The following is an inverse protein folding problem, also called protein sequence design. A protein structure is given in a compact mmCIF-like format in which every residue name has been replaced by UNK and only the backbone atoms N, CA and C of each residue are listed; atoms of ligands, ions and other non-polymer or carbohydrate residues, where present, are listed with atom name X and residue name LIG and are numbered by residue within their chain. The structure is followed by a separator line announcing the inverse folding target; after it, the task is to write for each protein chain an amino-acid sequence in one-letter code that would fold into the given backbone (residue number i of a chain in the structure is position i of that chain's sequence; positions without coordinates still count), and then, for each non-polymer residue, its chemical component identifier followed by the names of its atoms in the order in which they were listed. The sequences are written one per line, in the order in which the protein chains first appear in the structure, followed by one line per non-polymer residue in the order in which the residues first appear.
data_IF_585306562579
#
_entry.id   IF_585306562579
#
_cell.length_a   1.000
_cell.length_b   1.000
_cell.length_c   1.000
_cell.angle_alpha   90.00
_cell.angle_beta   90.00
_cell.angle_gamma   90.00
#
_symmetry.space_group_name_H-M   'P 1'
#
loop_
_entity.id
_entity.type
_entity.pdbx_description
1 polymer ?
#
# COMPACT_ATOMS: atom_id res chain seq x y z
N UNK A 1 16.26 -22.43 40.28
CA UNK A 1 15.06 -21.53 39.44
C UNK A 1 15.02 -21.24 38.20
N UNK A 2 14.08 -22.00 37.55
CA UNK A 2 13.68 -22.36 36.11
C UNK A 2 13.61 -21.00 35.53
N UNK A 3 13.96 -20.39 34.90
CA UNK A 3 14.26 -19.03 34.31
C UNK A 3 12.76 -19.05 32.89
N UNK A 4 11.59 -18.56 33.00
CA UNK A 4 10.28 -18.62 32.04
C UNK A 4 10.70 -18.33 30.73
N UNK A 5 11.20 -18.53 29.60
CA UNK A 5 11.65 -17.97 28.80
C UNK A 5 10.36 -17.20 28.56
N UNK A 6 10.00 -16.09 27.95
CA UNK A 6 8.89 -15.69 27.22
C UNK A 6 8.69 -15.65 25.93
N UNK A 7 8.44 -16.92 25.29
CA UNK A 7 7.85 -16.62 23.37
C UNK A 7 6.97 -15.89 23.68
N UNK A 8 6.98 -14.84 23.06
CA UNK A 8 5.96 -13.63 22.47
C UNK A 8 5.39 -14.25 21.31
N UNK A 9 4.48 -14.99 21.63
CA UNK A 9 3.66 -15.41 21.11
C UNK A 9 2.53 -14.65 20.51
N UNK A 10 2.94 -13.95 18.80
CA UNK A 10 2.06 -13.64 18.06
C UNK A 10 -0.29 -13.55 18.27
N UNK A 11 0.15 -12.18 18.61
CA UNK A 11 -1.77 -12.43 19.12
C UNK A 11 -2.35 -12.02 17.72
N UNK A 12 -2.44 -12.96 16.93
CA UNK A 12 -3.29 -12.41 15.50
C UNK A 12 -4.78 -12.47 16.41
N UNK A 13 -5.41 -11.24 16.57
CA UNK A 13 -6.66 -10.56 16.49
C UNK A 13 -7.78 -11.93 15.82
N UNK A 14 -8.93 -12.59 16.06
CA UNK A 14 -10.37 -13.10 15.77
C UNK A 14 -10.63 -12.20 14.25
N UNK A 15 -11.29 -13.52 13.57
CA UNK A 15 -11.77 -12.31 12.28
C UNK A 15 -12.88 -11.39 12.95
N UNK A 16 -13.24 -11.51 13.97
CA UNK A 16 -14.58 -10.80 14.74
C UNK A 16 -13.71 -9.68 15.37
N UNK A 17 -13.43 -10.17 15.98
CA UNK A 17 -12.09 -8.61 16.38
C UNK A 17 -12.04 -7.86 15.25
N UNK A 18 -10.89 -8.18 14.08
CA UNK A 18 -10.95 -7.43 13.44
C UNK A 18 -11.81 -6.57 12.62
N UNK A 19 -13.04 -7.21 12.52
CA UNK A 19 -14.60 -6.69 11.65
C UNK A 19 -14.47 -5.62 12.57
N UNK A 20 -14.52 -5.93 13.88
CA UNK A 20 -15.20 -4.95 14.71
C UNK A 20 -14.13 -3.61 14.74
N UNK A 21 -12.97 -4.13 14.75
CA UNK A 21 -11.98 -2.58 15.01
C UNK A 21 -12.10 -1.93 13.43
N UNK A 22 -12.04 -3.13 12.53
CA UNK A 22 -12.86 -1.98 11.26
C UNK A 22 -14.03 -1.02 10.55
N UNK A 23 -15.13 -1.46 11.48
CA UNK A 23 -16.29 -0.68 11.74
C UNK A 23 -16.32 0.39 12.43
N UNK A 24 -14.87 0.03 13.32
CA UNK A 24 -14.56 1.43 14.57
C UNK A 24 -14.20 2.08 13.62
N UNK A 25 -13.12 2.22 12.97
CA UNK A 25 -12.39 2.70 11.64
C UNK A 25 -13.60 3.48 11.48
N UNK A 26 -14.30 3.16 10.22
CA UNK A 26 -15.54 3.67 9.27
C UNK A 26 -15.87 4.61 9.78
N UNK A 27 -17.01 3.81 11.68
CA UNK A 27 -17.40 5.40 12.00
C UNK A 27 -16.47 6.69 11.98
N UNK A 28 -15.19 6.17 12.58
CA UNK A 28 -14.38 7.69 13.00
C UNK A 28 -13.73 8.10 11.07
N UNK A 29 -14.07 7.35 9.89
CA UNK A 29 -13.54 7.95 9.24
C UNK A 29 -15.21 9.25 8.61
N UNK A 30 -15.87 8.40 8.87
CA UNK A 30 -17.82 8.67 7.99
C UNK A 30 -18.23 9.11 6.89
N UNK A 31 -18.51 10.24 6.82
CA UNK A 31 -18.93 10.48 5.00
C UNK A 31 -17.81 9.94 3.89
N UNK A 32 -16.77 10.70 5.05
CA UNK A 32 -15.30 10.27 3.75
C UNK A 32 -15.54 8.95 3.01
N UNK A 33 -16.56 8.04 3.96
CA UNK A 33 -16.28 6.60 3.10
C UNK A 33 -16.92 6.48 1.48
N UNK A 34 -17.88 7.17 1.96
CA UNK A 34 -19.20 7.34 0.67
C UNK A 34 -18.30 7.57 -0.46
N UNK A 35 -17.15 8.47 -0.59
CA UNK A 35 -16.10 9.50 -1.60
C UNK A 35 -15.32 8.54 -2.44
N UNK A 36 -14.57 7.62 -1.58
CA UNK A 36 -13.54 7.11 -1.94
C UNK A 36 -13.59 5.27 -1.59
N UNK A 37 -14.37 4.84 -1.90
CA UNK A 37 -14.87 3.35 -1.75
C UNK A 37 -13.39 2.47 -1.74
N UNK A 38 -13.08 2.82 -3.03
CA UNK A 38 -11.92 1.72 -3.12
C UNK A 38 -10.78 1.83 -2.16
N UNK A 39 -10.63 3.33 -1.73
CA UNK A 39 -8.98 3.75 -0.99
C UNK A 39 -10.17 3.67 0.76
N UNK A 40 -11.34 3.32 0.96
CA UNK A 40 -12.08 3.22 2.28
C UNK A 40 -12.10 1.85 2.18
N UNK A 41 -11.62 0.75 1.14
CA UNK A 41 -12.49 -0.89 1.10
C UNK A 41 -11.94 -1.25 2.45
N UNK A 42 -12.49 -2.61 3.11
CA UNK A 42 -11.87 -3.53 3.93
C UNK A 42 -10.36 -3.78 3.80
N UNK A 43 -9.66 -4.22 2.78
CA UNK A 43 -8.25 -3.94 2.62
C UNK A 43 -7.60 -3.15 2.60
N UNK A 44 -8.18 -2.29 2.44
CA UNK A 44 -7.46 -1.11 2.96
C UNK A 44 -7.39 -0.60 4.31
N UNK A 45 -8.54 -0.38 4.84
CA UNK A 45 -8.64 -0.15 6.05
C UNK A 45 -8.05 -0.82 6.91
N UNK A 46 -7.92 -2.55 6.68
CA UNK A 46 -7.51 -3.40 6.97
C UNK A 46 -5.48 -2.92 7.35
N UNK A 47 -4.98 -2.63 6.53
CA UNK A 47 -3.60 -2.07 5.71
C UNK A 47 -3.04 -1.44 6.76
N UNK A 48 -4.18 -0.42 6.96
CA UNK A 48 -3.63 0.97 7.74
C UNK A 48 -3.85 0.52 9.81
N UNK A 49 -4.73 -0.53 9.62
CA UNK A 49 -5.04 -1.39 11.25
C UNK A 49 -3.57 -1.82 11.43
N UNK A 50 -3.28 -2.67 10.42
CA UNK A 50 -2.14 -3.30 10.34
C UNK A 50 -0.78 -2.70 11.27
N UNK A 51 -0.99 -1.42 9.95
CA UNK A 51 0.44 -0.27 10.28
C UNK A 51 0.21 0.40 11.66
N UNK A 52 -0.76 0.38 12.09
CA UNK A 52 -0.75 1.19 13.70
C UNK A 52 -1.39 0.25 14.65
N UNK A 53 -0.71 -1.09 14.47
CA UNK A 53 -0.96 -2.32 15.55
C UNK A 53 -2.26 -2.21 16.06
N UNK A 54 -3.26 -2.01 14.72
CA UNK A 54 -4.87 -2.18 15.49
C UNK A 54 -5.51 -1.03 16.76
N UNK A 55 -4.83 -0.10 16.64
CA UNK A 55 -5.35 1.15 17.05
C UNK A 55 -6.20 2.08 16.13
N UNK A 56 -7.11 1.89 16.31
CA UNK A 56 -8.42 2.16 15.40
C UNK A 56 -8.51 3.62 15.36
N UNK A 57 -8.00 4.82 16.05
CA UNK A 57 -7.93 6.33 16.41
C UNK A 57 -6.61 6.86 15.34
N UNK A 58 -5.72 5.97 15.76
CA UNK A 58 -4.55 6.22 15.27
C UNK A 58 -4.80 5.71 13.40
N UNK A 59 -5.22 4.69 13.61
CA UNK A 59 -5.66 4.10 11.79
C UNK A 59 -6.26 5.13 11.15
N UNK A 60 -7.74 5.63 12.04
CA UNK A 60 -8.27 6.15 11.31
C UNK A 60 -7.80 7.65 11.17
N UNK A 61 -6.60 8.29 11.65
CA UNK A 61 -5.86 9.44 11.42
C UNK A 61 -5.18 9.64 9.94
N UNK A 62 -4.43 7.86 10.57
CA UNK A 62 -3.45 7.97 9.20
C UNK A 62 -4.00 8.29 7.98
N UNK A 63 -5.01 7.03 7.66
CA UNK A 63 -6.28 7.24 6.93
C UNK A 63 -6.68 8.43 5.91
N UNK A 64 -6.98 9.33 7.08
CA UNK A 64 -7.87 10.56 6.52
C UNK A 64 -6.44 11.43 6.36
N UNK A 65 -5.25 11.20 6.60
CA UNK A 65 -4.20 11.94 6.13
C UNK A 65 -3.91 11.47 4.62
N UNK A 66 -4.07 10.26 4.78
CA UNK A 66 -3.71 9.55 3.28
C UNK A 66 -4.12 9.81 2.34
N UNK A 67 -5.46 9.83 2.55
CA UNK A 67 -6.76 10.47 1.18
C UNK A 67 -6.97 12.05 0.84
N UNK A 68 -6.33 12.98 2.20
CA UNK A 68 -6.06 14.37 1.75
C UNK A 68 -4.95 14.30 0.99
N UNK A 69 -3.90 13.64 1.00
CA UNK A 69 -2.79 13.30 0.22
C UNK A 69 -3.00 13.31 -0.91
N UNK A 70 -3.67 12.17 -1.46
CA UNK A 70 -4.16 11.80 -2.44
C UNK A 70 -4.74 12.53 -3.62
N UNK A 71 -5.88 13.28 -2.88
CA UNK A 71 -6.42 14.45 -3.24
C UNK A 71 -5.82 16.12 -3.91
N UNK A 72 -4.70 15.72 -3.52
CA UNK A 72 -3.80 17.36 -3.17
C UNK A 72 -3.08 17.03 -4.45
N UNK A 73 -2.22 15.16 -4.13
CA UNK A 73 -1.38 14.91 -5.38
C UNK A 73 -1.98 14.08 -6.52
N UNK A 74 -2.99 13.60 -6.52
CA UNK A 74 -3.69 13.04 -7.47
C UNK A 74 -2.84 12.20 -8.09
N UNK A 75 -2.39 10.89 -7.54
CA UNK A 75 -1.75 10.10 -8.04
C UNK A 75 -2.08 8.78 -9.50
N UNK A 76 -3.35 8.93 -9.09
CA UNK A 76 -3.77 8.08 -10.42
C UNK A 76 -3.95 9.27 -11.80
N UNK A 77 -3.95 10.63 -11.78
CA UNK A 77 -3.35 11.09 -13.15
C UNK A 77 -2.55 11.76 -13.48
N UNK A 78 -1.20 10.83 -12.46
CA UNK A 78 0.08 10.89 -13.39
C UNK A 78 0.25 9.85 -14.42
N UNK A 79 0.59 10.72 -15.69
CA UNK A 79 0.88 9.63 -16.63
C UNK A 79 2.30 9.44 -17.50
N UNK A 80 2.44 8.40 -17.54
CA UNK A 80 3.78 8.23 -18.09
C UNK A 80 4.69 9.32 -18.89
N UNK A 81 4.06 10.20 -20.22
CA UNK A 81 4.59 10.90 -20.75
C UNK A 81 4.68 12.30 -19.47
N UNK A 82 4.55 12.15 -18.36
CA UNK A 82 5.11 13.48 -17.54
C UNK A 82 5.83 13.27 -16.71
N UNK A 83 6.49 11.92 -16.71
CA UNK A 83 7.49 11.12 -16.06
C UNK A 83 8.19 10.65 -16.15
N UNK A 84 8.44 10.42 -17.41
CA UNK A 84 9.45 9.62 -18.39
C UNK A 84 10.76 9.77 -18.30
N UNK A 85 11.37 10.76 -18.28
CA UNK A 85 12.67 11.14 -18.03
C UNK A 85 13.13 10.54 -16.73
N UNK A 86 12.18 10.56 -15.51
CA UNK A 86 12.67 9.48 -14.31
C UNK A 86 13.09 8.22 -14.69
N UNK A 87 12.31 7.61 -15.72
CA UNK A 87 13.10 6.50 -15.87
C UNK A 87 14.12 6.13 -16.58
N UNK A 88 14.31 6.65 -17.45
CA UNK A 88 15.66 6.73 -18.23
C UNK A 88 16.36 6.33 -17.90
N UNK A 89 17.18 6.84 -16.88
CA UNK A 89 18.28 5.85 -16.26
C UNK A 89 18.51 4.76 -15.41
N UNK A 90 16.84 4.04 -15.62
CA UNK A 90 17.04 2.90 -15.34
C UNK A 90 16.96 2.62 -13.54
N UNK A 91 17.04 3.79 -13.02
CA UNK A 91 17.16 3.81 -11.12
C UNK A 91 16.20 2.91 -10.66
N UNK A 92 15.22 3.13 -10.81
CA UNK A 92 13.95 2.33 -10.82
C UNK A 92 12.84 2.44 -12.06
N UNK A 93 12.66 1.39 -11.58
CA UNK A 93 11.02 0.34 -12.54
C UNK A 93 10.30 -0.47 -12.12
N UNK A 94 9.55 -0.55 -12.57
CA UNK A 94 8.42 -1.92 -12.56
C UNK A 94 8.76 -2.88 -12.94
N UNK A 95 9.10 -3.95 -13.28
CA UNK A 95 9.43 -5.19 -13.75
C UNK A 95 8.44 -5.51 -14.79
N UNK A 96 8.77 -6.46 -15.52
CA UNK A 96 7.65 -6.98 -16.52
C UNK A 96 7.62 -8.67 -16.21
N UNK A 97 7.81 -9.10 -15.04
CA UNK A 97 7.77 -10.16 -14.35
C UNK A 97 7.54 -9.96 -13.18
N UNK A 98 7.13 -11.42 -12.39
CA UNK A 98 6.42 -11.63 -11.43
C UNK A 98 7.00 -11.93 -10.71
N UNK A 99 7.48 -12.78 -8.87
CA UNK A 99 7.94 -13.45 -8.31
C UNK A 99 6.97 -14.63 -8.52
N UNK A 100 6.90 -15.56 -8.22
CA UNK A 100 6.10 -17.36 -8.15
C UNK A 100 5.24 -17.11 -7.36
N UNK A 101 5.04 -15.97 -6.58
CA UNK A 101 3.50 -15.93 -5.61
C UNK A 101 2.65 -14.64 -6.40
N UNK A 102 2.89 -14.45 -7.15
CA UNK A 102 2.26 -13.13 -8.13
C UNK A 102 2.50 -11.75 -7.56
N UNK A 103 3.54 -11.92 -6.91
CA UNK A 103 3.99 -10.22 -6.26
C UNK A 103 4.43 -9.27 -7.94
N UNK A 104 3.94 -8.44 -8.02
CA UNK A 104 4.92 -7.51 -8.91
C UNK A 104 6.24 -7.00 -7.91
N UNK A 105 7.11 -6.87 -9.19
CA UNK A 105 8.55 -6.60 -8.68
C UNK A 105 8.56 -5.18 -9.21
N UNK A 106 9.21 -4.09 -7.92
CA UNK A 106 9.83 -3.10 -7.96
C UNK A 106 11.50 -3.24 -8.31
N UNK A 107 12.23 -3.18 -8.92
CA UNK A 107 13.43 -2.70 -9.42
C UNK A 107 14.17 -1.53 -8.80
N UNK A 108 15.40 -1.43 -8.05
CA UNK A 108 15.83 -0.14 -7.72
C UNK A 108 17.32 -0.64 -7.89
N UNK A 109 18.21 0.16 -8.15
CA UNK A 109 19.75 0.56 -8.58
C UNK A 109 20.32 1.46 -8.16
N UNK A 110 20.24 1.64 -7.02
CA UNK A 110 20.49 2.70 -5.83
C UNK A 110 22.32 2.98 -6.26
N UNK A 111 22.95 2.41 -6.75
CA UNK A 111 24.59 2.77 -7.86
C UNK A 111 24.19 3.92 -8.72
N UNK A 112 23.40 4.32 -9.09
CA UNK A 112 22.53 5.10 -10.47
C UNK A 112 22.70 5.85 -9.91
N UNK A 113 23.32 7.09 -10.28
CA UNK A 113 22.61 8.80 -9.90
C UNK A 113 21.28 9.18 -10.91
N UNK A 114 20.69 10.11 -9.86
CA UNK A 114 19.44 10.46 -10.36
C UNK A 114 20.14 12.05 -10.24
N UNK A 115 19.91 12.81 -11.35
CA UNK A 115 20.11 14.25 -11.59
C UNK A 115 19.19 15.19 -10.86
N UNK A 116 17.94 14.24 -10.79
CA UNK A 116 16.38 15.02 -10.87
C UNK A 116 15.92 15.47 -9.38
N UNK A 117 15.32 16.54 -9.31
CA UNK A 117 14.37 17.24 -7.99
C UNK A 117 13.72 15.78 -7.39
N UNK A 118 14.30 15.84 -5.68
CA UNK A 118 12.99 15.13 -4.84
C UNK A 118 11.57 14.74 -5.33
N UNK A 119 11.21 15.95 -5.68
CA UNK A 119 9.68 15.92 -6.01
C UNK A 119 9.30 15.18 -6.94
N UNK A 120 10.34 15.21 -8.70
CA UNK A 120 9.90 14.54 -9.45
C UNK A 120 10.56 13.12 -9.18
N UNK A 121 11.24 12.88 -8.61
CA UNK A 121 11.67 11.52 -7.76
C UNK A 121 10.61 10.73 -7.07
N UNK A 122 9.84 11.67 -6.35
CA UNK A 122 8.64 11.03 -5.63
C UNK A 122 7.34 10.76 -6.35
N UNK A 123 7.45 11.91 -7.64
CA UNK A 123 6.20 11.38 -8.63
C UNK A 123 6.54 10.26 -9.11
N UNK A 124 7.49 9.91 -9.58
CA UNK A 124 7.89 8.86 -10.45
C UNK A 124 7.50 7.26 -9.57
N UNK A 125 8.42 7.50 -8.44
CA UNK A 125 7.98 6.61 -7.46
C UNK A 125 6.38 5.71 -7.04
N UNK A 126 5.77 7.11 -6.99
CA UNK A 126 4.50 6.65 -6.74
C UNK A 126 3.73 6.48 -7.64
N UNK A 127 4.40 7.05 -9.48
CA UNK A 127 3.73 6.47 -10.60
C UNK A 127 3.92 4.95 -10.60
N UNK A 128 5.03 4.38 -10.22
CA UNK A 128 5.67 3.12 -10.48
C UNK A 128 5.08 2.20 -9.34
N UNK A 129 4.97 2.97 -8.20
CA UNK A 129 3.90 2.49 -7.22
C UNK A 129 2.28 1.38 -7.56
N UNK A 130 1.30 3.27 -7.77
CA UNK A 130 0.10 2.58 -8.58
C UNK A 130 0.00 1.67 -9.78
N UNK A 131 1.14 1.92 -10.56
CA UNK A 131 1.35 0.42 -11.64
C UNK A 131 1.33 0.08 -11.41
N UNK A 132 2.13 -0.75 -9.97
CA UNK A 132 2.47 -1.86 -9.13
C UNK A 132 1.27 -2.16 -8.87
N UNK A 133 0.62 -1.78 -8.09
CA UNK A 133 -0.58 -2.25 -7.34
C UNK A 133 -1.88 -2.39 -8.24
N UNK A 134 -1.84 -1.92 -9.45
CA UNK A 134 -2.99 -2.35 -10.69
C UNK A 134 -2.76 -3.49 -11.32
N UNK A 135 -1.17 -4.01 -11.58
CA UNK A 135 -1.16 -5.35 -11.69
C UNK A 135 -0.73 -6.64 -10.84
N UNK A 136 -1.02 -6.10 -9.49
CA UNK A 136 -1.22 -7.03 -8.81
C UNK A 136 -2.54 -7.91 -8.84
N UNK A 137 -2.31 -9.26 -8.86
CA UNK A 137 -3.28 -10.67 -8.92
C UNK A 137 -4.43 -10.58 -7.67
N UNK A 138 -5.30 -11.01 -8.10
CA UNK A 138 -6.80 -11.70 -7.03
C UNK A 138 -5.95 -11.86 -6.03
N UNK A 139 -6.29 -11.51 -4.61
CA UNK A 139 -5.79 -11.71 -3.59
C UNK A 139 -4.47 -11.11 -2.59
N UNK A 140 -3.57 -10.54 -3.79
CA UNK A 140 -2.24 -9.96 -3.51
C UNK A 140 -2.02 -8.51 -3.12
N UNK A 141 -2.06 -8.40 -1.93
CA UNK A 141 -1.29 -7.17 -1.49
C UNK A 141 -0.26 -6.23 -1.93
N UNK A 142 0.28 -6.91 -1.94
CA UNK A 142 1.87 -6.63 -1.67
C UNK A 142 2.77 -7.05 -2.68
N UNK A 143 4.09 -5.93 -2.84
CA UNK A 143 5.29 -6.00 -3.91
C UNK A 143 6.18 -6.62 -3.25
N UNK A 144 7.24 -7.07 -4.31
CA UNK A 144 8.76 -7.20 -4.09
C UNK A 144 9.61 -6.62 -4.48
N UNK A 145 10.36 -5.89 -3.89
CA UNK A 145 11.59 -5.18 -4.00
C UNK A 145 12.98 -5.66 -4.02
N UNK A 146 13.58 -5.64 -5.51
CA UNK A 146 14.38 -6.03 -5.93
C UNK A 146 15.72 -4.54 -5.98
N UNK A 147 16.80 -4.55 -5.54
CA UNK A 147 17.58 -4.01 -4.80
C UNK A 147 18.77 -4.10 -5.44
N UNK A 148 19.72 -3.51 -6.63
CA UNK A 148 20.95 -3.75 -6.56
C UNK A 148 21.89 -2.98 -6.22
N UNK A 149 22.87 -3.43 -5.61
CA UNK A 149 24.08 -2.84 -5.27
C UNK A 149 25.30 -2.82 -5.60
N UNK A 150 24.94 -2.75 -6.92
CA UNK A 150 26.33 -2.57 -7.83
C UNK A 150 26.43 -1.26 -8.30
N UNK A 151 27.86 -0.76 -8.39
CA UNK A 151 28.26 0.77 -8.49
C UNK A 151 27.67 1.35 -7.05
N UNK A 152 26.87 0.89 -6.26
CA UNK A 152 26.62 1.38 -4.91
C UNK A 152 27.82 1.88 -4.43
N UNK A 153 27.60 3.06 -3.65
CA UNK A 153 28.89 3.87 -2.91
C UNK A 153 27.65 4.87 -1.77
N UNK A 154 28.78 5.41 -0.64
CA UNK A 154 28.03 5.98 0.21
C UNK A 154 27.19 7.58 -0.50
N UNK A 155 27.94 7.96 -1.37
CA UNK A 155 27.07 9.69 -2.13
C UNK A 155 26.44 8.93 -2.99
N UNK A 156 25.93 7.53 -3.19
CA UNK A 156 24.76 7.35 -4.05
C UNK A 156 23.64 8.07 -3.62
N UNK A 157 23.15 7.84 -2.30
CA UNK A 157 21.93 8.11 -1.43
C UNK A 157 21.54 9.64 -0.98
N UNK A 158 20.75 10.53 -1.26
CA UNK A 158 20.41 11.30 -0.26
C UNK A 158 19.41 10.92 0.53
N UNK A 159 19.88 11.52 2.07
CA UNK A 159 18.68 11.42 3.13
C UNK A 159 17.76 11.93 2.70
N UNK A 160 17.40 13.15 2.08
CA UNK A 160 16.32 14.13 1.76
C UNK A 160 15.55 13.01 0.52
N UNK A 161 15.77 12.12 -0.19
CA UNK A 161 14.95 11.67 -0.52
C UNK A 161 15.02 10.36 -0.43
N UNK A 162 15.15 9.42 0.90
CA UNK A 162 15.46 8.44 1.13
C UNK A 162 13.83 8.59 2.23
N UNK A 163 14.10 9.46 2.85
CA UNK A 163 13.11 10.10 3.59
C UNK A 163 11.99 10.18 3.45
N UNK A 164 11.71 10.95 2.36
CA UNK A 164 10.93 11.28 1.74
C UNK A 164 10.23 10.11 1.02
N UNK A 165 11.02 9.18 0.52
CA UNK A 165 10.52 7.81 0.10
C UNK A 165 9.81 7.04 1.37
N UNK A 166 10.13 7.17 2.41
CA UNK A 166 9.70 6.60 3.48
C UNK A 166 8.76 6.84 3.89
N UNK A 167 8.28 8.49 3.97
CA UNK A 167 7.15 9.32 4.67
C UNK A 167 6.07 8.69 3.55
N UNK A 168 6.37 8.31 2.20
CA UNK A 168 5.32 8.32 1.44
C UNK A 168 4.62 6.90 1.64
N UNK A 169 6.05 5.74 1.99
CA UNK A 169 5.79 4.48 1.63
C UNK A 169 4.67 4.03 3.34
N UNK A 170 5.14 4.71 4.05
CA UNK A 170 4.46 4.50 5.44
C UNK A 170 3.24 5.06 5.59
N UNK A 171 3.12 6.34 5.02
CA UNK A 171 1.93 7.28 5.41
C UNK A 171 0.72 6.69 4.82
N UNK A 172 1.70 6.95 3.05
CA UNK A 172 0.27 6.68 2.06
C UNK A 172 0.27 4.88 1.62
N UNK A 173 1.34 4.30 1.65
CA UNK A 173 1.50 2.86 1.05
C UNK A 173 1.64 2.05 2.18
N UNK A 174 0.93 2.20 3.12
CA UNK A 174 1.30 1.20 4.41
C UNK A 174 0.73 -0.33 3.94
N UNK A 175 1.71 -0.81 4.96
CA UNK A 175 1.65 -3.09 4.24
C UNK A 175 1.96 -3.50 2.97
N UNK A 176 2.49 -2.41 1.69
CA UNK A 176 2.27 -2.37 0.46
C UNK A 176 3.87 -3.77 -0.17
N UNK A 177 4.65 -3.42 1.05
CA UNK A 177 6.02 -4.30 1.04
C UNK A 177 5.58 -5.63 1.60
N UNK A 178 5.90 -6.58 0.62
CA UNK A 178 5.82 -8.03 0.76
C UNK A 178 7.19 -8.56 1.07
N UNK A 179 8.14 -8.18 0.02
CA UNK A 179 9.88 -8.53 0.34
C UNK A 179 10.95 -7.70 0.48
N UNK A 180 11.82 -7.33 0.54
CA UNK A 180 13.00 -6.33 0.29
C UNK A 180 13.92 -7.59 -0.04
N UNK A 181 14.43 -7.58 -1.24
CA UNK A 181 15.60 -8.28 -1.77
C UNK A 181 16.96 -7.24 -2.12
N UNK A 182 17.59 -7.52 -0.91
CA UNK A 182 19.09 -6.50 -1.38
C UNK A 182 20.34 -7.11 -1.97
N UNK A 183 20.28 -7.39 -3.30
CA UNK A 183 21.19 -7.87 -4.19
C UNK A 183 22.75 -7.87 -4.01
N UNK A 184 23.89 -7.91 -4.00
CA UNK A 184 25.02 -8.14 -4.02
C UNK A 184 24.94 -6.70 -3.08
N UNK A 185 24.47 -6.73 -1.84
CA UNK A 185 24.83 -5.39 -0.72
C UNK A 185 26.16 -4.96 -0.09
N UNK A 186 27.32 -4.17 0.13
CA UNK A 186 28.49 -4.25 0.91
C UNK A 186 28.14 -5.30 2.08
N UNK A 187 28.68 -6.24 2.29
CA UNK A 187 28.47 -6.76 3.76
C UNK A 187 28.26 -5.95 5.02
N UNK A 188 29.19 -4.86 5.12
CA UNK A 188 28.74 -3.96 6.00
C UNK A 188 27.13 -3.76 6.71
N UNK A 189 26.39 -4.19 5.53
CA UNK A 189 25.07 -3.78 5.28
C UNK A 189 24.73 -5.06 6.59
N UNK A 190 24.65 -6.09 6.38
CA UNK A 190 24.34 -7.52 7.16
C UNK A 190 24.64 -7.41 8.34
N UNK A 191 26.17 -6.99 8.87
CA UNK A 191 26.45 -6.66 10.33
C UNK A 191 25.19 -5.83 11.00
N UNK A 192 25.53 -4.62 10.05
CA UNK A 192 24.68 -3.71 10.48
C UNK A 192 22.71 -3.75 10.72
N UNK A 193 22.48 -5.18 10.08
CA UNK A 193 21.09 -5.43 10.20
C UNK A 193 20.91 -6.75 11.19
N UNK A 194 22.30 -7.34 11.49
CA UNK A 194 22.19 -7.98 12.46
C UNK A 194 22.39 -7.12 13.93
N UNK A 195 22.39 -5.92 14.22
CA UNK A 195 22.38 -5.37 15.50
C UNK A 195 21.28 -4.49 15.52
N UNK A 196 20.51 -3.78 14.51
CA UNK A 196 19.15 -3.25 14.52
C UNK A 196 17.97 -4.37 14.36
N UNK A 197 18.39 -5.78 13.80
CA UNK A 197 17.16 -6.69 14.61
C UNK A 197 16.67 -6.76 15.77
N UNK A 198 17.15 -6.55 17.16
CA UNK A 198 16.29 -6.95 18.93
C UNK A 198 15.38 -5.55 18.60
N UNK A 199 15.75 -4.65 17.74
CA UNK A 199 14.59 -3.39 18.29
C UNK A 199 13.61 -3.54 16.73
N UNK A 200 13.65 -3.86 15.85
CA UNK A 200 12.60 -4.15 14.84
C UNK A 200 11.66 -4.87 15.18
N UNK A 201 10.27 -4.66 14.68
CA UNK A 201 9.18 -5.50 15.30
C UNK A 201 9.76 -7.42 13.79
N UNK A 202 9.05 -8.14 14.44
CA UNK A 202 9.63 -9.58 14.10
C UNK A 202 8.89 -9.21 12.70
N UNK A 203 7.71 -8.94 11.97
CA UNK A 203 7.38 -8.48 10.38
C UNK A 203 8.11 -7.76 9.82
N UNK A 204 8.92 -6.96 10.08
CA UNK A 204 9.96 -6.06 9.71
C UNK A 204 11.03 -6.53 9.21
N UNK A 205 11.46 -7.83 10.31
CA UNK A 205 12.84 -7.88 10.11
C UNK A 205 12.89 -9.27 8.76
N UNK A 206 11.68 -9.45 8.42
CA UNK A 206 11.18 -11.26 7.74
C UNK A 206 11.16 -10.69 6.47
N UNK A 207 10.89 -9.32 6.06
CA UNK A 207 10.59 -8.61 4.71
C UNK A 207 11.94 -8.18 4.11
N UNK A 208 13.02 -8.31 4.93
CA UNK A 208 14.14 -8.18 4.52
C UNK A 208 15.28 -9.48 4.41
N UNK A 209 15.65 -9.41 3.18
CA UNK A 209 16.68 -10.73 2.61
C UNK A 209 18.01 -10.17 2.47
N UNK A 210 19.40 -10.91 2.46
CA UNK A 210 20.29 -10.03 1.50
C UNK A 210 20.66 -11.61 0.53
N UNK A 211 20.74 -11.42 -0.87
CA UNK A 211 21.22 -11.96 -1.77
C UNK A 211 22.52 -11.70 -2.39
N UNK A 212 23.71 -13.12 -2.49
CA UNK A 212 24.33 -12.89 -3.38
C UNK A 212 24.79 -13.26 -4.11
N UNK A 213 25.91 -13.34 -5.59
CA UNK A 213 26.30 -13.74 -6.48
C UNK A 213 26.16 -15.06 -6.29
N UNK A 214 26.87 -15.53 -5.25
CA UNK A 214 27.41 -17.17 -5.06
C UNK A 214 26.06 -17.81 -4.41
N UNK A 215 25.37 -17.16 -4.13
CA UNK A 215 24.03 -17.84 -2.96
C UNK A 215 22.75 -17.05 -3.85
N UNK A 216 22.48 -18.01 -5.12
CA UNK A 216 21.16 -17.87 -5.87
C UNK A 216 20.15 -18.18 -5.18
N UNK A 217 20.14 -19.23 -3.73
CA UNK A 217 18.75 -20.03 -3.60
C UNK A 217 17.90 -19.16 -3.27
N UNK A 218 17.32 -18.27 -2.62
CA UNK A 218 16.67 -17.11 -2.71
C UNK A 218 16.24 -16.73 -3.35
N UNK A 219 16.39 -16.78 -4.42
CA UNK A 219 16.41 -15.96 -5.98
C UNK A 219 15.55 -17.25 -7.20
N UNK A 220 15.72 -18.47 -6.67
CA UNK A 220 15.74 -19.47 -7.73
C UNK A 220 14.20 -19.69 -6.83
N UNK A 221 14.79 -19.80 -5.50
CA UNK A 221 12.98 -20.22 -4.70
C UNK A 221 11.70 -19.25 -4.79
N UNK A 222 12.12 -18.07 -5.96
CA UNK A 222 11.42 -16.64 -5.36
C UNK A 222 10.65 -16.21 -6.43
N UNK A 223 11.75 -16.63 -7.77
CA UNK A 223 11.47 -16.26 -9.14
C UNK A 223 11.53 -17.67 -10.14
N UNK A 224 11.55 -17.31 -11.43
CA UNK A 224 11.51 -17.84 -12.64
C UNK A 224 12.70 -17.36 -13.65
N UNK A 225 13.64 -18.13 -13.49
CA UNK A 225 15.22 -17.92 -13.79
C UNK A 225 15.25 -17.47 -15.40
N UNK A 226 14.65 -18.04 -16.07
CA UNK A 226 14.83 -17.91 -17.40
C UNK A 226 14.21 -16.35 -17.79
N UNK A 227 13.09 -15.55 -16.44
CA UNK A 227 12.45 -14.09 -17.14
C UNK A 227 13.42 -13.14 -15.94
N UNK A 228 13.66 -13.61 -14.95
CA UNK A 228 14.89 -13.04 -14.33
C UNK A 228 15.74 -12.45 -14.67
N UNK A 229 16.18 -10.89 -14.71
CA UNK A 229 17.48 -10.53 -15.28
C UNK A 229 18.44 -10.94 -14.99
N UNK A 230 19.94 -10.85 -15.84
CA UNK A 230 21.08 -11.22 -15.66
C UNK A 230 21.78 -10.48 -14.53
N UNK A 231 21.75 -9.53 -14.19
CA UNK A 231 22.37 -7.93 -13.27
C UNK A 231 22.20 -9.38 -11.82
N UNK A 232 20.78 -9.77 -11.58
CA UNK A 232 20.26 -10.57 -10.06
C UNK A 232 20.51 -11.68 -10.59
N UNK A 233 21.21 -12.18 -11.63
CA UNK A 233 21.47 -13.97 -11.71
C UNK A 233 20.23 -14.84 -12.53
N UNK A 234 19.83 -14.31 -13.03
CA UNK A 234 18.71 -14.48 -14.00
C UNK A 234 19.37 -15.06 -14.97
N UNK A 235 18.21 -15.54 -16.16
CA UNK A 235 18.96 -16.00 -17.59
C UNK A 235 18.63 -14.61 -18.67
N UNK A 236 17.98 -14.15 -18.50
CA UNK A 236 17.22 -13.13 -19.35
C UNK A 236 18.56 -12.16 -18.87
N UNK A 237 18.81 -12.14 -20.22
CA UNK A 237 20.28 -11.35 -21.34
C UNK A 237 19.32 -9.60 -21.08
N UNK A 238 18.40 -9.70 -21.38
CA UNK A 238 17.48 -7.80 -21.38
C UNK A 238 17.48 -7.60 -20.38
N UNK A 239 18.14 -6.43 -20.15
CA UNK A 239 18.48 -5.87 -19.35
C UNK A 239 17.08 -4.54 -19.49
N UNK A 240 16.82 -3.79 -18.17
CA UNK A 240 16.98 -2.46 -18.86
C UNK A 240 16.64 -1.59 -19.91
N UNK A 241 16.02 -2.24 -20.83
CA UNK A 241 15.65 -1.17 -21.80
C UNK A 241 14.48 0.11 -21.62
N UNK A 242 14.71 1.41 -22.25
CA UNK A 242 14.01 2.26 -21.74
C UNK A 242 13.18 2.47 -22.72
N UNK A 243 13.27 1.95 -24.08
CA UNK A 243 12.56 2.57 -24.99
C UNK A 243 11.06 1.14 -24.66
N UNK A 244 11.63 0.25 -24.45
CA UNK A 244 10.45 -1.21 -24.33
C UNK A 244 9.70 -0.94 -23.56
N UNK A 245 10.42 -0.35 -22.17
CA UNK A 245 9.70 0.01 -20.79
C UNK A 245 9.16 1.52 -20.61
N UNK A 246 9.10 2.07 -21.42
CA UNK A 246 8.61 3.18 -22.44
C UNK A 246 7.11 2.83 -23.15
N UNK A 247 7.06 2.12 -23.88
CA UNK A 247 6.31 1.57 -24.76
C UNK A 247 5.18 0.83 -23.76
N UNK A 248 5.59 -0.03 -22.95
CA UNK A 248 4.36 -0.53 -22.25
C UNK A 248 3.85 0.20 -20.82
N UNK A 249 4.85 0.89 -20.14
CA UNK A 249 3.98 2.00 -19.31
C UNK A 249 3.16 2.82 -19.90
N UNK A 250 3.08 3.25 -21.23
CA UNK A 250 1.98 4.13 -22.20
C UNK A 250 1.07 3.12 -22.89
N UNK A 251 1.28 2.37 -22.92
CA UNK A 251 -0.04 1.44 -23.11
C UNK A 251 -0.50 0.78 -21.53
N UNK A 252 -0.02 0.29 -20.90
CA UNK A 252 -1.05 -0.11 -19.38
C UNK A 252 -1.69 1.91 -19.30
N UNK A 253 -1.21 2.79 -19.09
CA UNK A 253 -1.89 4.40 -19.62
C UNK A 253 -2.88 4.18 -20.09
N UNK A 254 -3.29 3.61 -21.40
CA UNK A 254 -4.39 3.40 -22.46
C UNK A 254 -4.97 2.57 -21.78
N UNK A 255 -4.84 1.72 -21.29
CA UNK A 255 -5.37 0.33 -21.06
C UNK A 255 -6.60 1.05 -19.63
N UNK A 256 -5.56 1.53 -18.93
CA UNK A 256 -6.08 2.06 -17.84
C UNK A 256 -7.10 3.11 -18.36
N UNK A 257 -6.94 4.60 -19.13
CA UNK A 257 -7.99 5.66 -19.61
C UNK A 257 -9.12 4.72 -20.48
N UNK A 258 -8.66 3.62 -21.14
CA UNK A 258 -10.03 3.47 -21.46
C UNK A 258 -11.06 2.61 -20.84
N UNK A 259 -10.33 1.78 -19.68
CA UNK A 259 -11.37 1.01 -18.96
C UNK A 259 -11.94 1.92 -17.84
N UNK A 260 -11.70 3.53 -17.77
CA UNK A 260 -12.22 4.46 -17.05
C UNK A 260 -13.42 4.88 -17.90
N UNK A 261 -13.30 5.11 -19.39
CA UNK A 261 -13.82 5.55 -20.38
C UNK A 261 -15.05 4.81 -20.75
N UNK A 262 -14.68 3.08 -20.77
CA UNK A 262 -15.90 2.43 -20.73
C UNK A 262 -16.76 2.10 -19.65
N UNK A 263 -16.62 2.55 -18.45
CA UNK A 263 -17.25 2.42 -17.05
C UNK A 263 -17.10 1.20 -16.60
N UNK A 264 -16.40 0.18 -17.20
CA UNK A 264 -15.68 -0.83 -16.24
C UNK A 264 -14.97 -0.59 -15.18
N UNK A 265 -15.45 -1.64 -14.28
CA UNK A 265 -14.91 -1.41 -13.01
C UNK A 265 -13.25 -2.30 -13.54
N UNK A 266 -11.99 -1.11 -12.26
CA UNK A 266 -11.00 -0.82 -12.66
C UNK A 266 -10.50 -2.28 -12.12
N UNK A 267 -9.69 -3.01 -12.59
CA UNK A 267 -9.06 -4.23 -11.76
C UNK A 267 -8.89 -4.11 -10.22
N UNK A 268 -8.80 -3.27 -9.98
CA UNK A 268 -9.06 -3.13 -8.30
C UNK A 268 -10.17 -2.81 -7.63
N UNK A 269 -11.28 -2.62 -8.84
CA UNK A 269 -12.76 -2.78 -8.26
C UNK A 269 -13.40 -3.86 -8.54
N UNK A 270 -12.96 -5.23 -9.42
CA UNK A 270 -13.34 -6.15 -10.00
C UNK A 270 -13.61 -7.07 -8.63
N UNK A 271 -13.16 -6.69 -7.25
CA UNK A 271 -13.41 -7.20 -5.54
C UNK A 271 -14.37 -7.52 -5.29
N UNK A 272 -15.53 -6.38 -5.74
CA UNK A 272 -16.36 -5.73 -5.45
C UNK A 272 -18.05 -6.81 -5.63
N UNK A 273 -18.12 -7.01 -6.77
CA UNK A 273 -18.79 -8.03 -7.63
C UNK A 273 -18.96 -9.33 -7.44
N UNK A 274 -17.85 -9.58 -7.22
CA UNK A 274 -17.61 -11.55 -6.96
C UNK A 274 -18.31 -12.16 -5.29
N UNK A 275 -18.36 -11.14 -4.59
CA UNK A 275 -19.07 -11.77 -3.35
C UNK A 275 -20.63 -11.44 -2.88
N UNK A 276 -21.02 -10.92 -4.24
CA UNK A 276 -22.78 -11.17 -3.62
C UNK A 276 -23.45 -12.10 -4.59
N UNK A 277 -22.55 -12.87 -5.70
CA UNK A 277 -23.33 -13.48 -6.28
C UNK A 277 -22.80 -15.31 -6.18
N UNK A 278 -22.73 -15.66 -4.46
CA UNK A 278 -22.07 -16.70 -4.37
C UNK A 278 -22.59 -17.56 -3.03
N UNK A 279 -23.64 -17.56 -2.68
CA UNK A 279 -24.35 -18.32 -1.90
C UNK A 279 -25.76 -18.57 -2.72
N UNK A 280 -25.86 -19.68 -3.29
CA UNK A 280 -27.10 -20.40 -3.45
C UNK A 280 -26.65 -21.81 -2.95
N UNK A 281 -27.55 -22.41 -1.83
CA UNK A 281 -27.61 -23.33 -1.69
C UNK A 281 -28.41 -24.03 -2.53
N UNK A 282 -28.10 -25.14 -3.20
CA UNK A 282 -28.44 -25.94 -3.93
C UNK A 282 -29.46 -27.04 -3.05
N UNK A 283 -30.11 -26.75 -2.66
CA UNK A 283 -31.32 -28.29 -1.89
C UNK A 283 -32.11 -28.43 -3.03
N UNK A 284 -31.76 -29.89 -3.83
CA UNK A 284 -32.84 -29.92 -4.77
C UNK A 284 -32.15 -31.66 -4.41
N UNK A 285 -33.11 -32.64 -3.98
CA UNK A 285 -32.99 -33.87 -3.54
C UNK A 285 -34.52 -34.53 -2.94
N UNK A 286 -35.44 -34.80 -3.76
CA UNK A 286 -36.46 -35.24 -3.76
C UNK A 286 -36.27 -36.53 -3.60
N UNK A 287 -37.22 -37.25 -2.58
CA UNK A 287 -37.88 -38.23 -2.75
C UNK A 287 -38.66 -38.47 -1.34
N UNK A 288 -40.17 -38.85 -2.08
CA UNK A 288 -41.16 -39.81 -0.68
C UNK A 288 -42.03 -39.51 0.24
N UNK A 289 -43.34 -38.89 -0.13
CA UNK A 289 -44.51 -39.54 0.54
C UNK A 289 -44.59 -39.20 2.17
N UNK A 290 -45.66 -38.38 2.22
CA UNK A 290 -46.74 -39.24 2.91
C UNK A 290 -48.10 -37.68 2.73
N UNK A 291 -49.31 -38.32 2.56
CA UNK A 291 -50.49 -37.36 3.33
C UNK A 291 -50.82 -37.21 4.22
N UNK A 292 -51.69 -36.02 4.29
CA UNK A 292 -52.63 -35.97 5.19
C UNK A 292 -53.42 -34.30 5.17
N UNK A 293 -54.43 -34.46 4.74
CA UNK A 293 -55.54 -33.21 5.02
C UNK A 293 -55.65 -32.85 6.20
N UNK A 294 -56.01 -31.41 6.49
CA UNK A 294 -57.58 -31.05 7.12
C UNK A 294 -58.13 -29.56 6.93
N UNK A 295 -58.98 -28.68 6.63
CA UNK A 295 -59.00 -27.38 6.34
C UNK A 295 -59.46 -26.80 7.51
N UNK A 296 -59.40 -25.22 7.35
CA UNK A 296 -60.45 -24.94 8.67
C UNK A 296 -59.71 -23.16 8.21
N UNK A 297 -60.83 -22.28 7.69
CA UNK A 297 -61.78 -20.98 7.94
C UNK A 297 -61.06 -20.12 9.37
N UNK A 298 -61.34 -19.36 9.55
CA UNK A 298 -62.20 -18.42 8.92
C UNK A 298 -62.03 -16.82 9.23
N UNK A 299 -61.78 -15.65 8.44
CA UNK A 299 -62.97 -14.33 8.92
C UNK A 299 -61.62 -13.61 9.74
N UNK A 300 -62.10 -11.73 9.54
CA UNK A 300 -63.16 -11.34 8.91
C UNK A 300 -62.24 -9.75 8.77
N UNK A 301 -62.82 -8.85 7.33
CA UNK A 301 -62.93 -7.50 7.21
C UNK A 301 -61.49 -6.31 7.86
N UNK A 302 -61.07 -5.15 6.52
CA UNK A 302 -61.75 -4.70 5.38
C UNK A 302 -62.17 -3.25 6.59
N UNK A 303 -61.73 -1.87 6.23
CA UNK A 303 -62.37 -1.07 5.25
C UNK A 303 -61.18 0.15 5.20
N UNK A 304 -60.63 0.44 4.11
CA UNK A 304 -60.34 1.03 3.21
C UNK A 304 -60.88 2.75 3.01
N UNK A 305 -60.22 3.47 1.65
CA UNK A 305 -60.41 4.76 1.06
C UNK A 305 -59.32 5.13 0.36
N UNK A 306 -60.51 4.77 -1.46
CA UNK A 306 -59.35 5.43 -2.85
C UNK A 306 -59.16 6.94 -2.75
N UNK A 307 -58.07 7.12 -3.76
CA UNK A 307 -58.54 8.24 -4.58
C UNK A 307 -57.35 7.85 -5.68
N UNK A 308 -57.92 8.12 -7.07
CA UNK A 308 -57.85 8.15 -8.17
C UNK A 308 -57.03 9.50 -8.70
N UNK A 309 -56.07 9.34 -9.62
CA UNK A 309 -55.97 10.34 -10.49
C UNK A 309 -55.07 10.11 -11.85
N UNK A 310 -55.86 10.22 -13.01
CA UNK A 310 -55.08 10.42 -14.14
C UNK A 310 -54.96 11.84 -14.68
N UNK A 311 -53.75 12.42 -15.38
CA UNK A 311 -53.63 12.66 -16.37
C UNK A 311 -52.43 13.70 -16.37
N UNK A 312 -52.14 13.41 -18.06
CA UNK A 312 -51.46 13.22 -18.44
C UNK A 312 -50.66 15.21 -18.58
N UNK A 313 -49.62 15.35 -18.27
CA UNK A 313 -48.31 15.76 -18.63
C UNK A 313 -47.36 15.96 -19.55
N UNK A 314 -47.65 16.64 -21.10
CA UNK A 314 -46.54 16.95 -21.74
C UNK A 314 -45.21 16.83 -21.34
N UNK A 315 -44.40 16.23 -22.02
CA UNK A 315 -42.89 16.48 -22.01
C UNK A 315 -42.13 17.11 -23.04
N UNK A 316 -41.45 18.23 -22.36
CA UNK A 316 -40.93 18.85 -22.99
C UNK A 316 -39.11 18.30 -23.47
N UNK A 317 -39.45 18.13 -24.69
CA UNK A 317 -38.02 18.07 -24.92
C UNK A 317 -36.33 18.52 -24.71
N UNK A 318 -36.00 19.59 -23.98
CA UNK A 318 -35.17 20.18 -23.48
C UNK A 318 -34.56 19.69 -21.95
N UNK A 319 -35.15 18.88 -21.95
CA UNK A 319 -34.67 18.47 -20.29
C UNK A 319 -33.51 17.36 -20.54
N UNK A 320 -32.77 17.16 -21.33
CA UNK A 320 -31.78 16.83 -21.35
C UNK A 320 -30.67 17.21 -21.53
N UNK A 321 -30.47 18.53 -20.65
CA UNK A 321 -29.12 19.38 -20.21
C UNK A 321 -29.23 19.62 -18.54
N UNK A 322 -29.24 18.88 -18.07
CA UNK A 322 -28.52 19.50 -16.92
C UNK A 322 -28.64 18.07 -15.58
N UNK A 323 -28.03 17.36 -15.74
CA UNK A 323 -27.81 16.46 -14.37
C UNK A 323 -25.64 16.58 -14.21
N UNK A 324 -25.89 17.96 -13.82
CA UNK A 324 -24.80 18.32 -13.20
C UNK A 324 -24.68 17.85 -11.44
N UNK A 325 -24.48 16.44 -11.39
CA UNK A 325 -24.11 16.24 -10.42
C UNK A 325 -23.10 17.06 -9.41
N UNK A 326 -23.47 17.98 -8.15
CA UNK A 326 -23.08 18.93 -7.39
C UNK A 326 -21.74 18.12 -6.47
N UNK A 327 -20.32 17.75 -7.83
CA UNK A 327 -19.68 17.41 -6.63
C UNK A 327 -18.91 18.39 -6.00
N UNK A 328 -18.95 18.63 -4.81
CA UNK A 328 -18.31 19.43 -3.47
C UNK A 328 -16.53 19.60 -4.10
N UNK A 329 -15.89 20.71 -4.48
CA UNK A 329 -14.66 21.08 -4.83
C UNK A 329 -13.80 20.50 -4.26
N UNK A 330 -12.52 20.08 -4.40
CA UNK A 330 -12.04 18.99 -4.27
C UNK A 330 -11.20 19.99 -2.82
N UNK A 331 -11.02 21.22 -3.16
CA UNK A 331 -10.50 21.96 -2.22
C UNK A 331 -11.34 22.18 -1.17
N UNK A 332 -13.00 22.21 -1.36
CA UNK A 332 -14.00 22.01 0.14
C UNK A 332 -13.54 21.15 0.66
N UNK A 333 -13.90 19.38 0.14
CA UNK A 333 -13.29 18.25 0.39
C UNK A 333 -11.83 18.48 1.51
N UNK A 334 -11.00 18.55 0.74
CA UNK A 334 -9.55 18.77 1.83
C UNK A 334 -9.60 19.82 2.80
N UNK A 335 -10.29 20.52 2.60
CA UNK A 335 -10.60 21.92 4.00
C UNK A 335 -11.84 20.66 4.86
N UNK A 336 -12.49 20.22 4.57
CA UNK A 336 -13.52 19.42 5.64
C UNK A 336 -12.58 18.43 6.63
N UNK A 337 -11.97 17.39 5.66
CA UNK A 337 -10.91 16.50 6.11
C UNK A 337 -9.29 16.78 7.08
N UNK A 338 -9.17 18.09 6.53
CA UNK A 338 -8.43 19.22 7.24
C UNK A 338 -8.80 19.22 8.61
N UNK A 339 -10.38 20.27 8.28
CA UNK A 339 -11.02 20.21 10.11
C UNK A 339 -10.88 19.36 10.80
N UNK A 340 -11.65 18.18 10.23
CA UNK A 340 -12.05 17.03 11.31
C UNK A 340 -10.61 16.55 11.39
N UNK A 341 -9.41 16.71 10.80
CA UNK A 341 -8.37 15.98 11.74
C UNK A 341 -7.78 16.62 12.96
N UNK A 342 -8.27 18.08 12.63
CA UNK A 342 -8.29 19.04 13.74
C UNK A 342 -8.70 19.12 14.86
N UNK A 343 -9.77 18.82 14.59
CA UNK A 343 -10.65 18.50 16.06
C UNK A 343 -10.31 16.94 17.12
N UNK A 344 -9.90 16.54 16.30
CA UNK A 344 -9.16 15.50 16.92
C UNK A 344 -7.47 15.49 17.64
N UNK A 345 -7.14 16.97 17.23
CA UNK A 345 -5.40 17.17 17.92
C UNK A 345 -5.70 18.17 19.50
N UNK A 346 -6.42 17.58 20.03
CA UNK A 346 -6.32 17.86 21.54
C UNK A 346 -5.78 16.71 22.06
N UNK A 347 -4.73 17.14 22.56
CA UNK A 347 -3.78 15.99 22.93
C UNK A 347 -2.92 15.08 22.03
N UNK A 348 -1.51 16.05 21.86
CA UNK A 348 -0.21 15.33 21.15
C UNK A 348 0.62 16.28 20.75
N UNK A 349 1.57 16.70 21.51
CA UNK A 349 2.77 17.66 21.03
C UNK A 349 3.57 16.53 20.23
N UNK A 350 4.07 16.47 19.21
CA UNK A 350 5.14 15.73 18.29
C UNK A 350 5.99 16.83 18.35
N UNK A 351 7.56 16.57 18.59
CA UNK A 351 9.10 16.95 18.60
C UNK A 351 9.26 17.21 17.27
N UNK A 352 9.50 18.33 16.92
CA UNK A 352 10.66 18.15 15.91
C UNK A 352 11.59 18.06 15.81
N UNK A 353 12.27 17.57 14.83
CA UNK A 353 13.97 16.59 14.43
C UNK A 353 14.57 17.72 14.25
N UNK A 354 15.17 18.33 15.07
CA UNK A 354 16.18 19.31 14.26
C UNK A 354 17.46 18.85 14.21
N UNK A 355 18.25 19.53 13.53
CA UNK A 355 19.53 18.91 12.65
C UNK A 355 20.59 18.86 13.23
N UNK A 356 21.38 17.92 13.80
CA UNK A 356 23.19 17.92 14.32
C UNK A 356 23.99 16.81 13.37
N UNK A 357 24.13 18.07 12.49
CA UNK A 357 25.35 17.88 11.54
C UNK A 357 25.85 19.06 12.38
N UNK A 358 27.00 17.81 13.06
CA UNK A 358 28.46 18.95 13.47
C UNK A 358 29.44 18.04 14.11
N UNK A 359 30.26 17.42 13.53
CA UNK A 359 31.90 16.60 14.36
C UNK A 359 31.68 14.97 14.57
N UNK A 360 32.03 14.12 13.81
CA UNK A 360 32.26 12.70 14.48
C UNK A 360 32.45 11.64 13.43
N UNK A 361 33.69 11.00 13.67
CA UNK A 361 34.87 10.59 12.80
C UNK A 361 34.26 9.33 11.83
N UNK A 362 35.19 8.59 11.20
CA UNK A 362 34.87 7.64 9.45
C UNK A 362 34.15 7.04 9.81
N UNK A 363 34.20 6.25 11.08
CA UNK A 363 33.49 4.62 11.19
C UNK A 363 31.76 4.89 11.94
N UNK A 364 31.69 5.81 12.16
CA UNK A 364 30.25 6.11 12.81
C UNK A 364 29.32 6.20 11.42
N UNK A 365 29.28 6.83 10.45
CA UNK A 365 29.02 7.65 9.16
C UNK A 365 27.93 6.15 8.35
N UNK A 366 29.27 5.02 8.60
CA UNK A 366 28.99 4.07 7.44
C UNK A 366 27.08 2.95 7.89
N UNK A 367 26.98 3.24 9.13
CA UNK A 367 26.12 2.75 10.24
C UNK A 367 25.03 3.57 9.81
N UNK A 368 24.96 4.98 10.30
CA UNK A 368 23.55 6.30 10.16
C UNK A 368 22.68 5.56 8.36
N UNK A 369 23.99 5.76 7.39
CA UNK A 369 23.47 5.33 6.14
C UNK A 369 22.96 3.69 5.97
N UNK A 370 23.51 2.89 6.52
CA UNK A 370 22.65 2.21 6.67
C UNK A 370 20.96 1.68 6.74
N UNK A 371 21.20 2.82 8.15
CA UNK A 371 19.88 3.08 8.50
C UNK A 371 18.62 3.38 8.47
N UNK A 372 19.56 4.71 7.17
CA UNK A 372 18.92 5.54 6.50
C UNK A 372 18.24 4.65 5.44
N UNK A 373 18.98 3.95 4.18
CA UNK A 373 18.79 3.36 3.48
C UNK A 373 17.49 2.17 4.00
N UNK A 374 17.19 1.38 4.77
CA UNK A 374 16.37 0.74 4.85
C UNK A 374 15.11 1.46 6.00
N UNK A 375 15.35 3.01 6.48
CA UNK A 375 14.10 3.69 6.89
C UNK A 375 13.00 3.33 5.88
N UNK A 376 12.79 2.95 4.90
CA UNK A 376 11.78 2.67 4.19
C UNK A 376 10.78 1.35 4.41
N UNK A 377 12.02 0.89 4.96
CA UNK A 377 11.53 -0.86 5.16
C UNK A 377 10.93 -0.92 6.95
N UNK A 378 11.32 0.41 7.69
CA UNK A 378 11.52 -0.11 9.35
C UNK A 378 10.13 0.34 9.84
N UNK A 379 9.91 -0.79 10.27
CA UNK A 379 8.92 -0.18 11.08
C UNK A 379 8.58 -0.79 13.04
N UNK A 380 8.79 0.72 13.48
CA UNK A 380 9.54 0.80 14.90
C UNK A 380 8.56 -0.30 16.04
N UNK A 381 9.07 -0.40 16.57
CA UNK A 381 8.24 -0.82 17.78
C UNK A 381 8.31 0.15 18.62
N UNK A 382 6.40 -0.04 18.88
CA UNK A 382 6.27 1.54 19.62
C UNK A 382 6.98 2.16 20.32
N UNK A 383 6.89 3.44 20.36
CA UNK A 383 7.84 4.36 21.24
C UNK A 383 9.12 4.72 21.30
N UNK A 384 10.17 3.85 20.77
CA UNK A 384 11.51 3.69 20.56
C UNK A 384 12.15 5.17 19.16
N UNK A 385 12.52 6.08 19.94
CA UNK A 385 13.23 7.48 19.05
C UNK A 385 14.67 7.03 18.82
N UNK A 386 14.73 7.23 17.84
CA UNK A 386 15.88 6.97 16.93
C UNK A 386 17.23 7.36 18.09
N UNK A 387 17.13 8.41 18.71
CA UNK A 387 17.94 9.25 19.68
C UNK A 387 18.20 8.51 20.80
N UNK A 388 17.10 7.27 21.46
CA UNK A 388 17.56 5.98 22.58
C UNK A 388 18.13 5.25 22.03
N UNK A 389 18.18 4.64 20.64
CA UNK A 389 19.49 3.60 19.52
C UNK A 389 20.91 4.17 19.88
N UNK A 390 20.75 5.40 20.12
CA UNK A 390 21.79 6.96 19.96
C UNK A 390 22.25 6.72 21.38
N UNK A 391 21.95 6.76 22.45
CA UNK A 391 21.98 6.78 23.77
C UNK A 391 22.38 5.57 24.93
N UNK A 392 21.18 4.19 24.77
CA UNK A 392 21.26 2.87 25.49
C UNK A 392 22.55 1.94 24.26
N UNK A 393 23.33 2.23 23.93
CA UNK A 393 24.68 1.71 23.78
C UNK A 393 26.18 1.76 23.61
N UNK A 394 25.90 2.89 23.17
CA UNK A 394 27.28 3.85 22.99
C UNK A 394 28.50 4.80 24.61
N UNK A 395 27.93 3.93 25.25
CA UNK A 395 28.63 4.13 26.61
C UNK A 395 29.02 2.95 27.42
N UNK A 396 28.92 1.82 26.60
CA UNK A 396 29.54 0.31 27.40
C UNK A 396 30.75 0.44 26.20
N UNK A 397 31.74 0.82 26.14
CA UNK A 397 32.93 0.32 25.57
C UNK A 397 33.65 1.41 25.53
N UNK A 398 34.47 2.16 26.57
CA UNK A 398 35.62 3.26 26.55
C UNK A 398 37.03 2.20 26.12
#
# INVERSE_FOLDING_TARGET
MSSKKSQGVEFSLSSAEQQAKMNEVRKLIGPALNKFPAMCSDASILRFLRARNWHTKRSAKMLKEALIWRLENKPNMIRWDDIAQQAEPGKVYKANYFDKYGRTVLVMKPGIPNPYSVEMQMRYLVYCMENSILDLKSGQEQMVWLIDFEGWNMSSISVKVTRETARILQDCYPERLGLAILYNPPKVFESFWILVKPFLEKRTYKKVKFVYPNDQKVMEDLFDMDKLESCFGGKCTQCFDYVTYSNRMREGDKMMTDFVISGAPLPSDQYLTTLDNGFELSEDGISSTDETTSNLESSDETEDLQMNYNDEIKVDPNASKQIKQSEIPSSILTKKLKEASKTEEGVERDVEMETASKRKGPNRNKREWILILLLPFFRKKGGIRIKSIKRKKFECTA
#
